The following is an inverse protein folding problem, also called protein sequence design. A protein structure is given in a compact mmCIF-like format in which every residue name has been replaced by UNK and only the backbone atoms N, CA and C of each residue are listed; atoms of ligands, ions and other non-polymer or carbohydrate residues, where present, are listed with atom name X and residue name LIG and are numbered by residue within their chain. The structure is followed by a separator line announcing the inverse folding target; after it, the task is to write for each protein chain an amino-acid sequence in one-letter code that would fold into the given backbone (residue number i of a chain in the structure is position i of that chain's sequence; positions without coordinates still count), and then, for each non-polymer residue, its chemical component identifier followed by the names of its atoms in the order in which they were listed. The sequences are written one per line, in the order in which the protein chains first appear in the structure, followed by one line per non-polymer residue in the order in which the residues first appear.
data_IF_816057344599
#
_entry.id   IF_816057344599
#
_cell.length_a   1.000
_cell.length_b   1.000
_cell.length_c   1.000
_cell.angle_alpha   90.00
_cell.angle_beta   90.00
_cell.angle_gamma   90.00
#
_symmetry.space_group_name_H-M   'P 1'
#
loop_
_entity.id
_entity.type
_entity.pdbx_description
1 polymer ?
#
# COMPACT_ATOMS: atom_id res chain seq x y z
N UNK A 1 69.80 33.58 26.66
CA UNK A 1 68.71 32.34 26.36
C UNK A 1 67.10 33.47 26.27
N UNK A 2 67.01 33.12 25.33
CA UNK A 2 65.53 33.60 25.09
C UNK A 2 64.30 32.76 24.66
N UNK A 3 63.46 32.40 25.49
CA UNK A 3 62.45 31.29 25.66
C UNK A 3 61.15 31.27 25.01
N UNK A 4 60.99 31.32 23.68
CA UNK A 4 59.18 31.51 23.04
C UNK A 4 58.66 30.81 23.47
N UNK A 5 57.77 30.50 24.17
CA UNK A 5 56.60 29.76 24.25
C UNK A 5 55.55 29.72 23.03
N UNK A 6 55.58 28.87 22.28
CA UNK A 6 54.29 28.95 21.36
C UNK A 6 53.14 28.42 21.78
N UNK A 7 51.79 29.00 22.04
CA UNK A 7 50.66 28.60 22.43
C UNK A 7 50.03 27.79 20.61
N UNK A 8 50.14 26.55 21.06
CA UNK A 8 48.82 25.75 19.77
C UNK A 8 47.78 25.91 20.05
N UNK A 9 47.00 26.58 19.17
CA UNK A 9 45.48 26.62 19.04
C UNK A 9 44.71 25.57 18.37
N UNK A 10 44.35 24.53 19.24
CA UNK A 10 43.44 23.05 18.86
C UNK A 10 42.14 24.04 18.52
N UNK A 11 41.80 24.25 17.02
CA UNK A 11 40.18 24.50 16.23
C UNK A 11 39.70 22.77 16.53
N UNK A 12 38.68 22.71 17.44
CA UNK A 12 37.75 21.14 17.50
C UNK A 12 36.87 21.99 16.26
N UNK A 13 36.98 21.19 14.94
CA UNK A 13 36.15 21.52 14.41
C UNK A 13 34.39 20.55 14.99
N UNK A 14 33.54 20.67 15.25
CA UNK A 14 32.10 20.07 15.36
C UNK A 14 31.39 19.76 14.21
N UNK A 15 32.16 18.98 13.28
CA UNK A 15 31.25 18.56 12.38
C UNK A 15 30.26 18.10 12.84
N UNK A 16 28.55 19.29 12.92
CA UNK A 16 27.76 19.07 13.05
C UNK A 16 26.74 18.08 12.32
N UNK A 17 26.89 17.05 12.65
CA UNK A 17 25.75 16.19 11.60
C UNK A 17 24.62 16.77 10.95
N UNK A 18 24.49 17.38 10.11
CA UNK A 18 23.84 17.76 9.05
C UNK A 18 22.57 16.52 8.84
N UNK A 19 21.75 16.17 9.63
CA UNK A 19 20.36 15.31 9.69
C UNK A 19 19.86 16.39 8.63
N UNK A 20 19.78 15.84 7.41
CA UNK A 20 19.35 16.01 6.29
C UNK A 20 18.05 15.24 6.27
N UNK A 21 17.05 15.80 6.36
CA UNK A 21 15.90 14.64 6.58
C UNK A 21 15.59 14.30 5.13
N UNK A 22 15.29 12.98 4.94
CA UNK A 22 15.44 12.56 3.65
C UNK A 22 14.15 13.05 2.48
N UNK A 23 14.65 13.57 1.43
CA UNK A 23 14.19 14.21 0.66
C UNK A 23 12.58 13.70 0.36
N UNK A 24 11.31 14.64 0.13
CA UNK A 24 10.25 14.33 0.26
C UNK A 24 9.61 13.46 -1.02
N UNK A 25 9.76 12.13 -1.45
CA UNK A 25 9.22 11.19 -2.07
C UNK A 25 8.56 12.10 -2.66
N UNK A 26 8.37 12.20 -3.71
CA UNK A 26 7.47 12.96 -4.82
C UNK A 26 6.57 11.36 -5.42
N UNK A 27 5.56 11.65 -4.50
CA UNK A 27 4.47 10.52 -4.40
C UNK A 27 3.73 10.34 -5.87
N UNK A 28 3.33 11.38 -6.31
CA UNK A 28 2.69 11.50 -7.59
C UNK A 28 2.90 11.52 -8.71
N UNK A 29 4.34 11.59 -8.94
CA UNK A 29 5.20 10.97 -10.51
C UNK A 29 5.29 9.78 -10.10
N UNK A 30 6.08 9.29 -8.53
CA UNK A 30 5.95 7.82 -8.76
C UNK A 30 4.37 6.58 -9.00
N UNK A 31 3.32 7.42 -8.37
CA UNK A 31 1.84 6.98 -8.23
C UNK A 31 1.28 6.76 -9.72
N UNK A 32 2.13 8.19 -10.34
CA UNK A 32 1.43 7.97 -12.10
C UNK A 32 2.61 6.91 -12.92
N UNK A 33 3.70 6.91 -12.24
CA UNK A 33 4.49 5.62 -13.45
C UNK A 33 4.12 4.09 -13.32
N UNK A 34 3.36 4.30 -12.35
CA UNK A 34 2.53 2.82 -11.21
C UNK A 34 1.80 2.58 -11.40
N UNK A 35 0.86 3.58 -12.13
CA UNK A 35 -1.01 3.40 -11.94
C UNK A 35 -1.78 2.02 -12.49
N UNK A 36 -0.85 1.70 -13.09
CA UNK A 36 -1.54 0.10 -13.91
C UNK A 36 -1.34 -0.48 -12.96
N UNK A 37 -0.08 -0.66 -12.46
CA UNK A 37 0.22 -2.34 -11.31
C UNK A 37 -0.69 -1.85 -10.13
N UNK A 38 -1.03 -0.67 -9.51
CA UNK A 38 -1.61 -0.37 -8.15
C UNK A 38 -2.72 -0.80 -8.61
N UNK A 39 -3.66 -0.82 -9.89
CA UNK A 39 -5.02 -1.10 -10.13
C UNK A 39 -4.87 -2.09 -9.65
N UNK A 40 -3.97 -3.22 -10.78
CA UNK A 40 -3.68 -4.61 -11.29
C UNK A 40 -4.03 -5.44 -9.67
N UNK A 41 -3.41 -4.66 -8.49
CA UNK A 41 -2.85 -5.14 -7.13
C UNK A 41 -4.65 -5.35 -6.36
N UNK A 42 -5.07 -3.91 -6.84
CA UNK A 42 -6.51 -4.26 -6.13
C UNK A 42 -7.32 -5.43 -7.06
N UNK A 43 -6.99 -5.40 -8.51
CA UNK A 43 -8.25 -6.14 -8.93
C UNK A 43 -7.77 -7.31 -8.47
N UNK A 44 -7.00 -8.05 -8.11
CA UNK A 44 -6.31 -9.15 -7.64
C UNK A 44 -7.13 -9.16 -6.51
N UNK A 45 -6.78 -8.38 -5.42
CA UNK A 45 -7.25 -8.33 -3.90
C UNK A 45 -9.12 -8.48 -4.43
N UNK A 46 -9.61 -7.62 -5.25
CA UNK A 46 -11.36 -7.56 -5.46
C UNK A 46 -11.48 -8.85 -5.90
N UNK A 47 -10.85 -9.70 -6.45
CA UNK A 47 -10.88 -11.37 -7.02
C UNK A 47 -11.38 -11.94 -5.76
N UNK A 48 -10.74 -12.07 -4.62
CA UNK A 48 -10.90 -12.99 -3.38
C UNK A 48 -12.32 -12.76 -2.78
N UNK A 49 -12.94 -14.07 -2.32
CA UNK A 49 -13.95 -13.79 -1.88
C UNK A 49 -14.22 -13.45 -0.33
N UNK A 50 -13.52 -12.25 -0.15
CA UNK A 50 -13.06 -12.15 1.24
C UNK A 50 -14.78 -11.73 2.27
N UNK A 51 -15.54 -12.48 1.95
CA UNK A 51 -16.79 -12.60 2.63
C UNK A 51 -16.71 -13.41 4.24
N UNK A 52 -17.14 -11.92 5.05
CA UNK A 52 -17.32 -12.07 6.69
C UNK A 52 -17.71 -13.93 7.05
N UNK A 53 -18.46 -14.30 6.31
CA UNK A 53 -19.28 -15.67 6.61
C UNK A 53 -18.29 -16.70 6.49
N UNK A 54 -16.99 -16.39 5.13
CA UNK A 54 -16.80 -17.48 4.64
C UNK A 54 -14.85 -17.34 5.18
N UNK A 55 -14.76 -18.46 6.01
CA UNK A 55 -12.87 -18.08 6.82
C UNK A 55 -12.04 -18.86 5.60
N UNK A 56 -13.04 -19.79 4.38
CA UNK A 56 -11.72 -19.36 3.43
C UNK A 56 -11.60 -18.67 2.68
N UNK A 57 -11.93 -17.37 2.34
CA UNK A 57 -12.08 -16.45 1.42
C UNK A 57 -11.51 -15.62 2.40
N UNK A 58 -11.71 -15.01 3.60
CA UNK A 58 -11.29 -14.51 4.50
C UNK A 58 -9.71 -15.11 4.67
N UNK A 59 -9.01 -16.40 4.77
CA UNK A 59 -7.89 -16.97 4.60
C UNK A 59 -7.03 -16.72 3.71
N UNK A 60 -7.45 -16.76 2.40
CA UNK A 60 -6.65 -16.56 1.51
C UNK A 60 -6.87 -14.76 1.21
N UNK A 61 -7.25 -14.18 1.52
CA UNK A 61 -7.22 -12.58 1.56
C UNK A 61 -6.35 -12.17 2.82
N UNK A 62 -5.89 -12.72 3.51
CA UNK A 62 -5.37 -12.38 4.86
C UNK A 62 -4.08 -13.04 4.33
N UNK A 63 -4.05 -13.85 3.85
CA UNK A 63 -2.91 -14.54 3.02
C UNK A 63 -1.66 -13.74 2.02
N UNK A 64 -2.84 -13.21 1.25
CA UNK A 64 -2.51 -12.30 0.01
C UNK A 64 -1.67 -11.12 0.42
N UNK A 65 -2.27 -10.37 1.28
CA UNK A 65 -2.51 -9.19 1.90
C UNK A 65 -1.05 -8.99 2.44
N UNK A 66 -0.73 -10.12 3.63
CA UNK A 66 0.27 -10.43 4.07
C UNK A 66 1.89 -10.50 3.26
N UNK A 67 1.55 -11.26 1.78
CA UNK A 67 2.49 -11.39 1.09
C UNK A 67 2.63 -9.71 0.15
N UNK A 68 1.55 -8.86 0.10
CA UNK A 68 1.82 -7.66 -0.51
C UNK A 68 2.61 -6.53 0.41
N UNK A 69 2.52 -6.78 1.76
CA UNK A 69 3.47 -6.39 2.66
C UNK A 69 4.81 -6.70 2.83
N UNK A 70 4.85 -8.28 3.03
CA UNK A 70 6.72 -8.47 2.68
C UNK A 70 7.02 -8.08 1.67
N UNK A 71 6.78 -7.73 0.35
CA UNK A 71 6.82 -7.96 -0.92
C UNK A 71 7.75 -6.26 -0.89
N UNK A 72 7.08 -5.58 0.02
CA UNK A 72 7.30 -3.90 0.43
C UNK A 72 8.19 -3.62 1.32
N UNK A 73 8.69 -4.86 2.02
CA UNK A 73 9.50 -4.88 3.31
C UNK A 73 9.08 -4.87 4.43
N UNK A 74 8.33 -5.22 4.56
CA UNK A 74 7.17 -4.97 5.83
C UNK A 74 7.41 -6.30 6.96
N UNK A 75 8.06 -6.89 7.96
CA UNK A 75 7.94 -7.82 8.73
C UNK A 75 6.04 -8.00 9.13
N UNK A 76 5.57 -8.87 8.31
CA UNK A 76 4.36 -9.39 8.00
C UNK A 76 4.15 -10.39 9.49
N UNK A 77 2.84 -10.85 9.83
CA UNK A 77 2.92 -12.06 10.64
C UNK A 77 1.22 -11.63 10.76
N UNK A 78 0.75 -13.29 11.13
CA UNK A 78 -1.27 -13.31 11.71
C UNK A 78 -1.19 -13.05 13.37
N UNK A 79 -2.19 -12.61 13.60
CA UNK A 79 -2.67 -12.35 15.31
C UNK A 79 -3.70 -12.95 14.87
N UNK A 80 -3.99 -14.14 15.76
CA UNK A 80 -5.62 -14.84 15.49
C UNK A 80 -5.58 -15.61 16.77
N UNK A 81 -6.94 -15.61 17.27
CA UNK A 81 -7.13 -16.38 18.68
C UNK A 81 -8.18 -17.25 17.84
N UNK A 82 -8.49 -18.08 19.04
CA UNK A 82 -9.78 -19.64 18.56
C UNK A 82 -10.67 -19.02 17.97
N UNK A 83 -11.37 -19.64 17.00
CA UNK A 83 -12.43 -19.15 16.02
C UNK A 83 -12.31 -17.81 15.36
N UNK A 84 -11.60 -17.01 15.28
CA UNK A 84 -11.67 -15.68 14.75
C UNK A 84 -10.75 -15.79 13.32
N UNK A 85 -11.54 -14.74 12.36
CA UNK A 85 -10.22 -14.27 11.09
C UNK A 85 -9.25 -13.96 11.64
N UNK A 86 -8.13 -14.19 10.99
CA UNK A 86 -6.52 -13.85 11.12
C UNK A 86 -6.49 -12.28 11.37
N UNK A 87 -6.03 -11.75 11.38
CA UNK A 87 -6.08 -9.90 11.67
C UNK A 87 -4.43 -10.22 10.87
N UNK A 88 -3.78 -8.95 10.26
CA UNK A 88 -2.84 -9.18 9.29
C UNK A 88 -2.29 -8.25 10.29
N UNK A 89 -0.78 -8.23 10.81
CA UNK A 89 -0.28 -7.40 11.39
C UNK A 89 0.85 -7.15 10.45
N UNK A 90 1.07 -5.70 10.23
CA UNK A 90 2.56 -5.64 9.74
C UNK A 90 3.73 -4.52 9.90
N UNK A 91 4.78 -4.27 10.29
CA UNK A 91 5.99 -3.55 10.56
C UNK A 91 6.94 -2.99 9.90
N UNK A 92 6.91 -2.27 9.24
CA UNK A 92 8.39 -1.20 9.31
C UNK A 92 8.77 -0.37 9.79
N UNK A 93 10.00 -0.94 10.82
CA UNK A 93 11.07 -0.37 11.02
C UNK A 93 11.64 0.54 10.33
N UNK A 94 11.70 1.38 10.71
CA UNK A 94 12.69 2.82 10.16
C UNK A 94 14.33 3.03 10.83
N UNK A 95 14.74 3.17 10.96
CA UNK A 95 16.40 3.52 11.97
C UNK A 95 16.31 5.17 12.23
N UNK A 96 16.34 5.81 13.24
CA UNK A 96 16.02 7.29 13.23
C UNK A 96 14.88 7.41 13.35
N UNK A 97 13.50 6.97 12.99
CA UNK A 97 12.10 7.36 13.00
C UNK A 97 11.88 8.24 14.35
N UNK A 98 10.72 8.70 14.60
CA UNK A 98 10.35 10.20 15.35
C UNK A 98 9.39 9.57 15.98
N UNK A 99 8.66 9.22 14.94
CA UNK A 99 7.46 8.91 14.55
C UNK A 99 6.74 7.48 14.53
N UNK A 100 6.01 6.73 14.72
CA UNK A 100 4.83 6.18 14.09
C UNK A 100 3.65 6.03 14.32
N UNK A 101 2.87 5.52 12.80
CA UNK A 101 1.62 5.77 12.13
C UNK A 101 1.53 4.43 11.77
N UNK A 102 -0.19 4.39 12.38
CA UNK A 102 -0.48 3.02 12.41
C UNK A 102 -1.82 2.83 11.66
N UNK A 103 -2.05 2.45 10.36
CA UNK A 103 -3.11 2.07 9.52
C UNK A 103 -3.80 0.98 9.96
N UNK A 104 -5.41 1.21 10.16
CA UNK A 104 -6.08 0.16 10.21
C UNK A 104 -7.18 -0.31 9.14
N UNK A 105 -7.71 -1.07 8.63
CA UNK A 105 -8.59 -1.35 7.99
C UNK A 105 -8.99 -3.11 8.08
N UNK A 106 -10.46 -2.88 7.41
CA UNK A 106 -10.92 -3.90 8.04
C UNK A 106 -10.83 -4.84 6.24
N UNK A 107 -10.53 -5.68 5.99
CA UNK A 107 -10.42 -6.46 4.57
C UNK A 107 -11.62 -7.68 4.21
N UNK A 108 -12.75 -7.57 4.93
CA UNK A 108 -13.78 -8.54 5.07
C UNK A 108 -14.93 -7.18 4.39
N UNK A 109 -15.61 -8.24 3.36
CA UNK A 109 -16.83 -7.80 2.83
C UNK A 109 -18.05 -8.40 3.29
N UNK A 110 -19.79 -7.83 2.24
CA UNK A 110 -20.65 -8.23 3.34
C UNK A 110 -20.81 -9.36 2.34
N UNK A 111 -21.92 -10.26 2.82
CA UNK A 111 -22.18 -11.45 1.60
C UNK A 111 -23.06 -10.74 0.19
N UNK A 112 -22.90 -11.67 -0.82
CA UNK A 112 -23.41 -10.91 -2.07
C UNK A 112 -24.51 -11.65 -2.34
N UNK A 113 -25.54 -11.23 -3.48
CA UNK A 113 -26.68 -11.92 -3.96
C UNK A 113 -26.49 -11.46 -5.31
N UNK A 114 -25.73 -12.99 -5.91
CA UNK A 114 -25.07 -12.61 -7.44
C UNK A 114 -25.73 -12.17 -8.78
N UNK A 115 -27.39 -12.67 -8.44
CA UNK A 115 -28.41 -11.83 -9.54
C UNK A 115 -28.98 -10.44 -9.30
N UNK A 116 -28.35 -9.47 -7.95
CA UNK A 116 -28.48 -8.48 -7.53
C UNK A 116 -27.19 -7.62 -8.32
N UNK A 117 -26.35 -7.87 -8.66
CA UNK A 117 -25.52 -7.27 -9.79
C UNK A 117 -25.59 -7.67 -11.68
N UNK A 118 -24.75 -6.63 -11.44
CA UNK A 118 -24.78 -6.49 -13.11
C UNK A 118 -23.40 -7.14 -13.97
N UNK A 119 -22.29 -7.40 -13.24
CA UNK A 119 -21.02 -8.37 -12.96
C UNK A 119 -21.33 -8.79 -11.94
N UNK A 120 -20.20 -10.62 -12.27
CA UNK A 120 -19.70 -10.63 -11.07
C UNK A 120 -19.10 -10.31 -10.35
N UNK A 121 -19.91 -10.10 -8.75
CA UNK A 121 -18.97 -9.35 -7.72
C UNK A 121 -17.48 -9.79 -7.34
N UNK A 122 -16.74 -10.99 -8.06
CA UNK A 122 -15.26 -11.24 -7.41
C UNK A 122 -14.83 -11.41 -8.91
N UNK A 123 -15.25 -10.73 -10.08
CA UNK A 123 -14.44 -10.49 -11.44
C UNK A 123 -14.72 -8.81 -11.82
N UNK A 124 -13.89 -8.32 -11.04
CA UNK A 124 -13.68 -6.87 -11.30
C UNK A 124 -13.97 -5.88 -12.79
N UNK A 125 -14.98 -5.60 -13.03
CA UNK A 125 -14.76 -4.92 -14.63
C UNK A 125 -14.37 -3.27 -14.39
N UNK A 126 -13.95 -2.87 -14.89
CA UNK A 126 -13.57 -0.81 -15.07
C UNK A 126 -14.40 -0.76 -16.06
N UNK A 127 -15.16 0.42 -15.91
CA UNK A 127 -16.43 0.90 -16.68
C UNK A 127 -15.86 2.51 -16.26
N UNK A 128 -15.94 3.38 -17.73
CA UNK A 128 -16.16 4.79 -17.91
C UNK A 128 -17.93 4.88 -17.81
N UNK A 129 -18.30 5.62 -16.49
CA UNK A 129 -19.46 6.26 -16.07
C UNK A 129 -19.80 7.70 -16.89
N UNK A 130 -18.78 8.01 -17.38
CA UNK A 130 -19.56 9.30 -18.39
C UNK A 130 -19.98 8.95 -19.60
N UNK A 131 -19.83 7.98 -20.16
CA UNK A 131 -19.96 7.20 -21.26
C UNK A 131 -21.82 7.40 -21.00
N UNK A 132 -22.55 7.25 -21.95
CA UNK A 132 -24.14 6.93 -22.13
C UNK A 132 -24.38 5.84 -23.25
N UNK A 133 -24.73 4.70 -23.18
CA UNK A 133 -24.14 4.13 -21.27
C UNK A 133 -23.34 3.72 -21.27
N UNK A 134 -23.09 3.46 -19.66
CA UNK A 134 -21.84 3.55 -19.06
C UNK A 134 -21.16 2.18 -20.29
N UNK A 135 -19.80 2.24 -20.20
CA UNK A 135 -18.96 1.30 -20.95
C UNK A 135 -18.02 0.57 -20.49
N UNK A 136 -17.87 -0.63 -20.51
CA UNK A 136 -16.51 -1.21 -20.31
C UNK A 136 -15.62 -1.34 -20.52
N UNK A 137 -14.33 -0.61 -19.99
CA UNK A 137 -12.88 -0.30 -20.58
C UNK A 137 -12.12 -1.54 -20.30
N UNK A 138 -10.93 -1.88 -21.46
CA UNK A 138 -9.91 -2.37 -21.15
C UNK A 138 -8.63 -1.77 -20.39
N UNK A 139 -8.77 -1.47 -19.39
CA UNK A 139 -8.14 -0.42 -18.92
C UNK A 139 -6.40 -1.16 -18.94
N UNK A 140 -6.24 -2.38 -18.90
CA UNK A 140 -5.07 -3.09 -19.63
C UNK A 140 -3.73 -3.01 -20.39
N UNK A 141 -4.80 -2.70 -21.69
CA UNK A 141 -4.51 -2.01 -22.91
C UNK A 141 -4.36 -0.41 -22.89
N UNK A 142 -5.25 0.39 -21.67
CA UNK A 142 -5.21 1.88 -21.90
C UNK A 142 -3.51 1.94 -21.49
N UNK A 143 -3.39 3.10 -22.55
CA UNK A 143 -1.98 4.26 -22.02
C UNK A 143 -2.31 4.75 -20.01
N UNK A 144 -1.27 5.48 -19.65
CA UNK A 144 -0.94 5.57 -18.49
C UNK A 144 -1.04 6.82 -18.49
N UNK A 145 -1.30 8.18 -17.88
CA UNK A 145 -2.15 7.54 -16.73
C UNK A 145 -3.44 7.13 -16.92
N UNK A 146 -4.18 7.05 -16.57
CA UNK A 146 -5.48 5.45 -16.22
C UNK A 146 -6.75 7.07 -16.27
N UNK A 147 -7.52 7.07 -16.52
CA UNK A 147 -8.71 7.94 -16.88
C UNK A 147 -9.48 7.72 -15.37
N UNK A 148 -9.08 9.22 -14.45
CA UNK A 148 -9.92 9.26 -12.95
C UNK A 148 -11.14 8.86 -12.88
N UNK A 149 -12.00 8.85 -14.20
CA UNK A 149 -13.28 9.23 -14.24
C UNK A 149 -13.98 7.54 -14.54
N UNK A 150 -12.68 6.57 -14.78
CA UNK A 150 -13.28 5.14 -14.49
C UNK A 150 -13.51 4.72 -13.19
N UNK A 151 -14.40 3.67 -13.01
CA UNK A 151 -14.75 3.27 -11.59
C UNK A 151 -14.50 1.43 -11.88
N UNK A 152 -13.69 1.03 -10.98
CA UNK A 152 -13.79 -0.72 -10.72
C UNK A 152 -14.93 -1.15 -10.00
N UNK A 153 -15.90 -1.70 -10.91
CA UNK A 153 -16.87 -2.78 -9.89
C UNK A 153 -16.76 -4.01 -9.79
N UNK A 154 -16.45 -4.68 -8.65
CA UNK A 154 -16.91 -6.00 -7.76
C UNK A 154 -17.01 -5.67 -6.52
#
# INVERSE_FOLDING_TARGET
MTFRMRAAFLILFCAGAASAAPPAVNVAPWRAAHETEIVERLDRLARLPSVAADRKGLDATADALAEELRTRGFDARFLSDEGSPKAVFAKLDTPGAKRTVVFYAHYDGQPVTAGQWTSDPFSPVMRDMTATPPADIDWRAAPAPLDPEWRLFG
#
